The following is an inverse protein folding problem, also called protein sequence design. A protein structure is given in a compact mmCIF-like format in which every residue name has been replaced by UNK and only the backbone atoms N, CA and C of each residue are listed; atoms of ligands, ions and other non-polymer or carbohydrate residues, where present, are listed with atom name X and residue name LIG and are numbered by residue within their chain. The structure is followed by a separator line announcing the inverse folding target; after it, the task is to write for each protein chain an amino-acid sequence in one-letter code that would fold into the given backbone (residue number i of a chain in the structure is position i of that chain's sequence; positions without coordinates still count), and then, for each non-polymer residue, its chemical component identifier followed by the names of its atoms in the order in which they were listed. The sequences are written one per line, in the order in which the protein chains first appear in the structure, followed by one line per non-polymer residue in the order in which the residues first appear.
data_IF_920928852357
#
_entry.id   IF_920928852357
#
_cell.length_a   1.000
_cell.length_b   1.000
_cell.length_c   1.000
_cell.angle_alpha   90.00
_cell.angle_beta   90.00
_cell.angle_gamma   90.00
#
_symmetry.space_group_name_H-M   'P 1'
#
loop_
_entity.id
_entity.type
_entity.pdbx_description
1 polymer ?
#
# COMPACT_ATOMS: atom_id res chain seq x y z
N UNK A 1 -2.83 -29.35 -12.79
CA UNK A 1 -3.95 -28.98 -12.04
C UNK A 1 -3.17 -28.06 -11.05
N UNK A 2 -4.05 -26.93 -11.15
CA UNK A 2 -3.57 -26.02 -10.19
C UNK A 2 -3.43 -25.73 -8.75
N UNK A 3 -2.46 -25.41 -8.20
CA UNK A 3 -2.66 -25.95 -6.73
C UNK A 3 -2.68 -24.10 -6.57
N UNK A 4 -4.05 -24.11 -6.67
CA UNK A 4 -3.81 -22.47 -6.99
C UNK A 4 -4.24 -21.34 -5.42
N UNK A 5 -4.54 -22.38 -4.57
CA UNK A 5 -5.39 -21.23 -3.35
C UNK A 5 -4.64 -21.60 -1.70
N UNK A 6 -4.69 -23.11 -1.48
CA UNK A 6 -3.37 -23.12 -0.34
C UNK A 6 -1.85 -23.01 -0.58
N UNK A 7 -1.19 -22.48 -1.68
CA UNK A 7 -0.23 -22.60 -1.88
C UNK A 7 0.80 -21.24 -1.61
N UNK A 8 -0.35 -19.92 -1.27
CA UNK A 8 -0.21 -18.48 -0.80
C UNK A 8 -0.45 -17.91 0.35
N UNK A 9 0.48 -17.46 1.08
CA UNK A 9 0.28 -17.31 2.26
C UNK A 9 0.18 -15.82 2.44
N UNK A 10 -1.18 -14.84 2.48
CA UNK A 10 -0.92 -13.66 2.75
C UNK A 10 -0.28 -13.46 4.22
N UNK A 11 0.48 -12.74 3.90
CA UNK A 11 1.04 -12.58 5.40
C UNK A 11 0.03 -10.75 5.59
N UNK A 12 -0.26 -11.23 6.96
CA UNK A 12 -1.04 -9.98 7.62
C UNK A 12 0.00 -8.80 8.52
N UNK A 13 0.06 -7.80 8.10
CA UNK A 13 1.25 -7.07 9.04
C UNK A 13 0.68 -5.82 9.61
N UNK A 14 0.50 -5.74 10.78
CA UNK A 14 0.47 -4.87 11.63
C UNK A 14 1.79 -4.14 12.39
N UNK A 15 1.30 -3.51 13.52
CA UNK A 15 2.34 -2.83 14.17
C UNK A 15 3.18 -3.65 15.01
N UNK A 16 2.58 -4.48 15.33
CA UNK A 16 3.83 -5.48 16.01
C UNK A 16 4.32 -6.72 15.84
N UNK A 17 4.49 -6.88 14.33
CA UNK A 17 4.96 -7.71 12.96
C UNK A 17 5.93 -6.94 12.15
N UNK A 18 5.57 -5.57 12.05
CA UNK A 18 5.80 -4.73 10.70
C UNK A 18 7.41 -4.88 10.87
N UNK A 19 8.33 -4.78 11.78
CA UNK A 19 10.04 -4.80 11.76
C UNK A 19 10.20 -6.39 11.32
N UNK A 20 9.69 -6.75 11.56
CA UNK A 20 9.57 -8.71 11.62
C UNK A 20 9.95 -8.76 9.83
N UNK A 21 8.80 -8.94 9.76
CA UNK A 21 8.08 -8.68 8.12
C UNK A 21 9.06 -7.80 6.69
N UNK A 22 9.29 -6.88 7.52
CA UNK A 22 10.61 -5.79 6.84
C UNK A 22 11.56 -6.63 6.74
N UNK A 23 11.86 -7.20 7.53
CA UNK A 23 13.46 -8.01 7.72
C UNK A 23 13.59 -9.49 6.76
N UNK A 24 12.12 -9.73 6.82
CA UNK A 24 12.14 -10.81 5.23
C UNK A 24 12.25 -9.88 4.14
N UNK A 25 11.90 -9.26 3.89
CA UNK A 25 11.64 -8.75 2.63
C UNK A 25 13.28 -7.77 2.26
N UNK A 26 14.23 -7.39 3.05
CA UNK A 26 15.37 -6.92 2.88
C UNK A 26 15.74 -9.01 2.35
N UNK A 27 15.55 -9.34 2.98
CA UNK A 27 16.29 -10.61 2.51
C UNK A 27 15.69 -11.21 1.00
N UNK A 28 14.70 -10.83 0.08
CA UNK A 28 14.48 -11.45 -0.93
C UNK A 28 14.32 -10.62 -2.10
N UNK A 29 14.50 -9.03 -1.30
CA UNK A 29 14.53 -7.84 -2.84
C UNK A 29 15.13 -7.72 -3.75
N UNK A 30 16.71 -8.45 -3.31
CA UNK A 30 17.95 -9.16 -4.64
C UNK A 30 17.22 -10.13 -5.47
N UNK A 31 16.66 -10.95 -4.67
CA UNK A 31 16.30 -12.01 -5.85
C UNK A 31 14.99 -12.06 -6.12
N UNK A 32 13.88 -11.80 -5.83
CA UNK A 32 12.83 -11.21 -6.40
C UNK A 32 12.51 -9.81 -6.77
N UNK A 33 12.92 -9.21 -7.42
CA UNK A 33 12.82 -7.43 -7.63
C UNK A 33 11.72 -6.68 -8.69
N UNK A 34 10.62 -7.71 -8.71
CA UNK A 34 9.73 -7.47 -9.65
C UNK A 34 8.62 -7.49 -8.50
N UNK A 35 8.09 -6.17 -8.41
CA UNK A 35 7.55 -5.96 -6.99
C UNK A 35 6.02 -5.09 -7.34
N UNK A 36 5.14 -6.05 -7.29
CA UNK A 36 3.54 -5.38 -7.15
C UNK A 36 2.76 -4.50 -6.56
N UNK A 37 1.90 -3.69 -6.75
CA UNK A 37 1.55 -3.16 -5.62
C UNK A 37 0.33 -2.55 -6.09
N UNK A 38 -0.38 -2.59 -4.81
CA UNK A 38 -2.00 -2.02 -4.87
C UNK A 38 -2.53 -1.21 -3.75
N UNK A 39 -3.34 -0.48 -3.69
CA UNK A 39 -3.47 0.61 -2.42
C UNK A 39 -5.40 0.03 -2.29
N UNK A 40 -5.64 0.39 -0.86
CA UNK A 40 -6.52 0.73 -0.30
C UNK A 40 -7.01 1.71 0.35
N UNK A 41 -8.03 2.93 0.12
CA UNK A 41 -7.97 3.80 0.98
C UNK A 41 -9.65 4.05 0.34
N UNK A 42 -10.14 5.74 1.49
CA UNK A 42 -11.61 6.23 1.37
C UNK A 42 -11.98 6.61 0.30
N UNK A 43 -11.90 6.45 -0.84
CA UNK A 43 -12.24 6.71 -2.49
C UNK A 43 -11.67 8.28 -2.27
N UNK A 44 -12.76 8.83 -3.05
CA UNK A 44 -12.33 10.12 -3.82
C UNK A 44 -13.71 11.04 -3.36
N UNK A 45 -13.35 11.94 -2.88
CA UNK A 45 -14.61 13.27 -1.80
C UNK A 45 -14.11 14.76 -2.87
N UNK A 46 -12.76 14.72 -3.23
CA UNK A 46 -12.63 16.05 -3.48
C UNK A 46 -12.33 16.21 -5.29
N UNK A 47 -12.93 16.88 -5.98
CA UNK A 47 -13.38 17.72 -6.85
C UNK A 47 -12.49 19.42 -7.40
N UNK A 48 -11.28 19.58 -7.34
CA UNK A 48 -11.00 20.63 -7.86
C UNK A 48 -11.63 21.30 -9.13
N UNK A 49 -12.65 22.34 -8.59
CA UNK A 49 -13.40 23.67 -9.57
C UNK A 49 -12.24 24.54 -9.89
N UNK A 50 -12.16 24.75 -11.59
CA UNK A 50 -11.31 26.24 -11.64
C UNK A 50 -10.92 25.11 -13.42
N UNK A 51 -9.97 26.80 -13.78
CA UNK A 51 -9.56 26.43 -15.57
C UNK A 51 -7.99 25.54 -15.34
N UNK A 52 -7.89 24.18 -15.82
CA UNK A 52 -6.76 23.20 -15.91
C UNK A 52 -6.46 23.48 -17.64
N UNK A 53 -5.28 22.94 -17.51
CA UNK A 53 -4.42 23.50 -18.39
C UNK A 53 -4.55 22.25 -19.85
N UNK A 54 -5.32 21.09 -19.51
CA UNK A 54 -5.73 19.72 -20.05
C UNK A 54 -6.22 18.38 -18.49
N UNK A 55 -6.29 17.52 -19.36
CA UNK A 55 -7.37 16.81 -19.03
C UNK A 55 -6.27 15.93 -17.40
N UNK A 56 -4.94 15.95 -17.89
CA UNK A 56 -4.18 15.45 -17.01
C UNK A 56 -3.79 16.09 -15.93
N UNK A 57 -3.64 17.58 -16.14
CA UNK A 57 -3.57 18.08 -15.42
C UNK A 57 -5.01 18.20 -13.78
N UNK A 58 -5.84 18.48 -14.65
CA UNK A 58 -7.06 17.99 -13.69
C UNK A 58 -7.36 16.87 -13.00
N UNK A 59 -6.42 15.57 -13.92
CA UNK A 59 -6.48 14.47 -12.83
C UNK A 59 -5.34 14.12 -12.23
N UNK A 60 -4.34 14.86 -12.07
CA UNK A 60 -3.57 15.16 -11.63
C UNK A 60 -3.92 15.89 -9.95
N UNK A 61 -4.66 17.03 -10.15
CA UNK A 61 -4.95 18.43 -9.22
C UNK A 61 -6.00 17.13 -8.51
N UNK A 62 -7.38 16.59 -8.82
CA UNK A 62 -7.74 15.74 -7.97
C UNK A 62 -7.05 14.44 -7.68
N UNK A 63 -6.50 13.59 -7.99
CA UNK A 63 -5.38 12.48 -7.15
C UNK A 63 -4.58 13.59 -6.14
N UNK A 64 -3.99 14.48 -6.52
CA UNK A 64 -3.29 15.45 -5.19
C UNK A 64 -4.07 15.57 -4.15
N UNK A 65 -5.14 16.63 -4.43
CA UNK A 65 -6.15 16.84 -3.27
C UNK A 65 -6.72 15.79 -2.61
N UNK A 66 -6.88 14.73 -3.33
CA UNK A 66 -7.66 13.73 -2.64
C UNK A 66 -6.65 13.00 -1.44
N UNK A 67 -5.70 12.86 -2.53
CA UNK A 67 -4.07 12.20 -1.41
C UNK A 67 -4.04 12.63 -0.35
N UNK A 68 -3.60 13.84 -0.22
CA UNK A 68 -3.45 15.38 0.81
C UNK A 68 -4.30 14.80 1.99
N UNK A 69 -5.68 14.76 1.48
CA UNK A 69 -6.80 15.06 2.44
C UNK A 69 -6.63 13.93 3.47
N UNK A 70 -6.78 12.85 2.19
CA UNK A 70 -7.56 11.34 3.00
C UNK A 70 -6.37 10.42 3.20
N UNK A 71 -6.51 9.24 4.16
CA UNK A 71 -5.80 8.68 4.77
C UNK A 71 -6.06 7.45 3.84
N UNK A 72 -4.46 6.47 4.20
CA UNK A 72 -4.27 5.10 3.80
C UNK A 72 -4.83 4.14 4.37
N UNK A 73 -5.17 3.01 3.98
CA UNK A 73 -6.00 2.45 4.92
C UNK A 73 -5.11 0.84 5.07
N UNK A 74 -5.20 0.43 3.36
CA UNK A 74 -4.02 -1.00 3.02
C UNK A 74 -2.70 -0.91 2.28
N UNK A 75 -1.96 -1.89 2.21
CA UNK A 75 -0.76 -1.79 1.06
C UNK A 75 -0.70 -2.73 0.69
N UNK A 76 -0.71 -3.48 -0.26
CA UNK A 76 0.02 -4.75 -0.65
C UNK A 76 0.87 -4.77 -1.38
N UNK A 77 1.83 -5.67 -1.17
CA UNK A 77 3.11 -5.77 -1.79
C UNK A 77 3.65 -7.33 -2.35
N UNK A 78 3.41 -7.39 -3.45
CA UNK A 78 3.95 -8.96 -4.08
C UNK A 78 5.36 -8.84 -4.65
N UNK A 79 6.14 -9.72 -4.39
CA UNK A 79 7.78 -9.86 -5.03
C UNK A 79 7.53 -11.22 -5.69
N UNK A 80 8.12 -11.07 -7.28
CA UNK A 80 8.57 -11.98 -8.10
C UNK A 80 9.61 -12.20 -8.35
N UNK A 81 10.39 -13.12 -8.91
CA UNK A 81 11.61 -13.30 -9.89
C UNK A 81 10.94 -12.41 -11.15
N UNK A 82 12.18 -13.06 -12.19
CA UNK A 82 12.01 -12.47 -13.92
C UNK A 82 10.55 -13.70 -14.50
N UNK A 83 11.02 -14.70 -13.97
CA UNK A 83 9.93 -16.36 -14.26
C UNK A 83 8.26 -15.68 -13.82
N UNK A 84 8.59 -14.90 -12.44
CA UNK A 84 7.07 -14.68 -11.96
C UNK A 84 6.68 -15.69 -11.06
N UNK A 85 8.43 -16.49 -10.30
CA UNK A 85 7.96 -17.10 -8.76
C UNK A 85 7.63 -15.96 -8.04
N UNK A 86 7.02 -16.58 -7.03
CA UNK A 86 6.88 -15.93 -5.73
C UNK A 86 8.01 -16.14 -4.87
N UNK A 87 8.20 -15.69 -3.61
CA UNK A 87 9.07 -15.61 -2.54
C UNK A 87 8.33 -16.93 -1.26
N UNK A 88 8.88 -18.15 -0.74
CA UNK A 88 8.26 -18.57 0.18
C UNK A 88 8.77 -18.31 1.68
N UNK A 89 9.80 -16.98 1.99
CA UNK A 89 9.96 -16.67 2.76
C UNK A 89 10.39 -17.75 4.29
N UNK A 90 11.28 -18.81 3.83
CA UNK A 90 11.68 -19.92 4.52
C UNK A 90 10.30 -20.78 5.05
N UNK A 91 9.54 -20.47 4.21
CA UNK A 91 7.91 -21.57 4.39
C UNK A 91 7.93 -22.61 3.41
N UNK A 92 6.87 -23.41 3.46
CA UNK A 92 6.27 -24.43 2.41
C UNK A 92 5.68 -23.47 1.29
N UNK A 93 5.13 -22.16 1.79
CA UNK A 93 4.13 -21.73 1.39
C UNK A 93 4.66 -20.28 0.11
N UNK A 94 3.81 -19.66 -0.99
CA UNK A 94 4.76 -18.52 -1.22
C UNK A 94 3.53 -17.62 -0.32
N UNK A 95 4.70 -15.91 -0.18
CA UNK A 95 4.41 -15.11 0.57
C UNK A 95 3.84 -13.77 -0.25
N UNK A 96 2.84 -13.40 0.05
CA UNK A 96 2.81 -11.99 -0.54
C UNK A 96 2.37 -11.26 1.24
N UNK A 97 2.13 -9.97 0.87
CA UNK A 97 2.29 -8.85 2.04
C UNK A 97 0.74 -8.41 2.27
N UNK A 98 0.66 -8.19 2.96
CA UNK A 98 -0.58 -6.74 3.08
C UNK A 98 -0.38 -5.91 4.42
N UNK A 99 0.17 -5.08 4.54
CA UNK A 99 0.16 -4.03 5.44
C UNK A 99 -1.39 -2.91 5.73
N UNK A 100 -1.50 -2.71 6.89
CA UNK A 100 -2.87 -2.24 7.61
C UNK A 100 -2.11 -1.27 8.38
N UNK A 101 -2.76 0.25 8.18
CA UNK A 101 -2.43 1.13 8.73
C UNK A 101 -3.25 1.68 9.72
N UNK A 102 -3.03 2.34 11.05
CA UNK A 102 -3.87 2.83 11.90
C UNK A 102 -4.56 4.07 12.41
N UNK A 103 -4.51 5.00 10.75
CA UNK A 103 -4.31 6.30 10.69
C UNK A 103 -5.60 6.72 10.29
N UNK A 104 -6.16 5.88 9.67
CA UNK A 104 -7.81 6.19 9.33
C UNK A 104 -8.86 5.65 10.35
N UNK A 105 -9.64 6.66 10.92
CA UNK A 105 -10.80 6.54 11.46
C UNK A 105 -11.77 6.91 11.07
N UNK A 106 -13.24 6.08 11.04
CA UNK A 106 -14.45 6.10 10.28
C UNK A 106 -15.31 7.51 11.24
N UNK A 107 -14.96 7.46 12.58
CA UNK A 107 -15.44 8.00 12.98
C UNK A 107 -15.25 9.63 12.77
N UNK A 108 -13.68 10.02 12.52
CA UNK A 108 -13.74 11.35 12.74
C UNK A 108 -13.19 11.77 11.39
N UNK A 109 -12.82 10.99 10.47
CA UNK A 109 -11.86 11.16 8.90
C UNK A 109 -13.06 11.25 7.79
N UNK A 110 -12.38 12.34 6.52
CA UNK A 110 -13.08 12.20 5.54
C UNK A 110 -13.22 11.17 4.79
N UNK A 111 -14.50 10.72 4.31
CA UNK A 111 -14.16 9.59 3.21
C UNK A 111 -15.31 9.23 2.17
N UNK A 112 -15.32 8.49 1.20
CA UNK A 112 -16.98 8.32 0.42
C UNK A 112 -17.59 7.04 1.07
N UNK A 113 -18.80 7.11 1.22
CA UNK A 113 -19.71 6.06 1.69
C UNK A 113 -19.46 4.56 0.65
N UNK A 114 -19.65 4.95 -0.47
CA UNK A 114 -19.93 4.34 -1.18
C UNK A 114 -18.78 2.93 -1.06
N UNK A 115 -17.10 3.66 -0.84
CA UNK A 115 -16.18 3.44 -0.77
C UNK A 115 -15.67 2.25 0.56
N UNK A 116 -16.29 3.18 1.80
CA UNK A 116 -15.95 2.40 2.86
C UNK A 116 -16.98 1.51 3.44
N UNK A 117 -18.45 1.46 2.82
CA UNK A 117 -19.24 0.05 2.32
C UNK A 117 -18.85 -1.18 1.71
N UNK A 118 -18.11 -1.03 0.35
CA UNK A 118 -17.19 -1.77 -0.09
C UNK A 118 -16.29 -2.95 0.51
N UNK A 119 -15.29 -1.71 1.36
CA UNK A 119 -14.26 -2.17 1.96
C UNK A 119 -14.84 -2.99 3.07
N UNK A 120 -15.68 -2.37 4.08
CA UNK A 120 -16.33 -3.82 5.02
C UNK A 120 -16.94 -5.21 4.38
N UNK A 121 -17.61 -4.48 3.24
CA UNK A 121 -18.20 -6.00 2.50
C UNK A 121 -16.62 -6.61 1.98
N UNK A 122 -15.67 -6.29 1.88
CA UNK A 122 -14.62 -7.09 1.84
C UNK A 122 -13.44 -7.39 3.01
N UNK A 123 -14.10 -7.46 4.23
CA UNK A 123 -13.86 -7.84 4.94
C UNK A 123 -12.61 -6.46 5.67
N UNK A 124 -12.50 -5.49 5.50
CA UNK A 124 -11.57 -4.95 6.54
C UNK A 124 -12.55 -4.65 7.84
N UNK A 125 -11.56 -4.22 9.05
CA UNK A 125 -11.99 -4.21 10.23
C UNK A 125 -11.42 -3.32 10.57
N UNK A 126 -11.96 -1.64 10.63
CA UNK A 126 -11.68 -0.38 10.87
C UNK A 126 -11.41 -0.30 12.26
N UNK A 127 -12.13 -1.20 13.23
CA UNK A 127 -11.96 -1.09 14.83
C UNK A 127 -10.03 -1.86 15.02
N UNK A 128 -9.78 -2.91 14.21
CA UNK A 128 -8.73 -3.67 14.13
C UNK A 128 -7.18 -2.64 13.91
N UNK A 129 -7.78 -1.72 12.40
CA UNK A 129 -7.26 -1.07 11.69
C UNK A 129 -6.70 -0.03 13.37
N UNK A 130 -7.43 0.81 13.73
CA UNK A 130 -7.31 1.58 14.63
C UNK A 130 -6.14 1.10 15.55
N UNK A 131 -6.67 0.34 16.44
CA UNK A 131 -5.81 -0.67 17.18
C UNK A 131 -4.53 -1.01 17.15
N UNK A 132 -4.24 -1.95 16.37
CA UNK A 132 -3.36 -2.29 16.23
C UNK A 132 -2.63 -2.28 14.38
N UNK A 133 -3.32 -1.31 13.95
CA UNK A 133 -2.54 -0.68 12.22
C UNK A 133 -1.36 -0.09 12.62
N UNK A 134 -0.14 -0.24 11.56
CA UNK A 134 1.16 0.17 11.55
C UNK A 134 0.95 2.05 11.64
N UNK A 135 1.75 2.31 12.13
CA UNK A 135 2.24 3.86 12.03
C UNK A 135 2.64 4.22 10.72
N UNK A 136 1.88 4.90 10.05
CA UNK A 136 2.31 5.33 8.25
C UNK A 136 3.87 5.78 8.02
N UNK A 137 4.10 6.66 9.49
CA UNK A 137 5.58 7.48 9.01
C UNK A 137 6.48 6.22 9.30
N UNK A 138 6.45 6.00 10.51
CA UNK A 138 7.31 3.99 10.76
C UNK A 138 7.35 3.07 9.79
N UNK A 139 5.99 3.22 8.59
CA UNK A 139 6.41 2.27 7.60
C UNK A 139 7.23 3.12 6.75
N UNK A 140 7.40 4.37 6.26
CA UNK A 140 7.64 5.17 5.83
C UNK A 140 9.28 4.93 5.69
N UNK A 141 9.63 5.22 6.90
CA UNK A 141 11.07 4.76 7.45
C UNK A 141 11.57 3.23 7.48
N UNK A 142 10.86 2.29 7.39
CA UNK A 142 11.35 1.05 6.97
C UNK A 142 11.33 0.68 5.37
N UNK A 143 10.15 1.63 4.76
CA UNK A 143 10.11 1.09 3.70
C UNK A 143 11.67 2.06 2.30
N UNK A 144 12.04 3.06 3.50
CA UNK A 144 12.79 3.94 2.57
C UNK A 144 14.35 2.76 3.24
N UNK A 145 14.44 2.32 3.97
CA UNK A 145 16.04 1.45 4.54
C UNK A 145 15.81 -0.24 3.78
N UNK A 146 14.29 -0.68 3.02
CA UNK A 146 13.96 -1.83 2.92
C UNK A 146 15.16 -2.03 1.43
N UNK A 147 15.46 -1.47 0.63
CA UNK A 147 16.12 -1.65 -0.50
C UNK A 147 14.59 -1.75 -1.83
N UNK A 148 13.59 -1.55 -1.86
CA UNK A 148 12.60 -1.94 -2.74
C UNK A 148 12.35 -0.23 -3.38
N UNK A 149 12.72 0.65 -2.73
CA UNK A 149 12.39 2.17 -3.13
C UNK A 149 13.82 2.83 -3.72
N UNK A 150 14.28 3.42 -3.80
CA UNK A 150 15.54 4.03 -4.61
C UNK A 150 16.63 2.85 -5.22
N UNK A 151 16.41 1.70 -5.59
CA UNK A 151 16.50 0.60 -5.89
C UNK A 151 16.68 0.56 -7.28
N UNK A 152 17.73 0.90 -8.37
CA UNK A 152 17.45 0.75 -9.38
C UNK A 152 17.23 -0.47 -10.54
N UNK A 153 17.91 -1.64 -9.47
CA UNK A 153 17.57 -2.90 -9.84
C UNK A 153 15.72 -3.76 -9.73
N UNK A 154 14.68 -2.92 -8.89
CA UNK A 154 13.29 -3.33 -8.70
C UNK A 154 12.88 -2.37 -9.82
N UNK A 155 11.58 -3.23 -10.17
CA UNK A 155 10.90 -2.95 -11.29
C UNK A 155 9.33 -2.91 -10.56
N UNK A 156 8.52 -2.11 -10.73
CA UNK A 156 7.57 -1.85 -10.45
C UNK A 156 6.37 -2.04 -11.06
N UNK A 157 5.02 -2.92 -11.52
CA UNK A 157 4.48 -3.76 -11.21
C UNK A 157 3.05 -3.42 -10.70
N UNK A 158 2.22 -2.05 -11.70
CA UNK A 158 0.97 -2.10 -10.94
C UNK A 158 0.15 -1.88 -12.18
N UNK A 159 -1.44 -1.46 -11.65
CA UNK A 159 -2.13 -1.33 -12.52
C UNK A 159 -3.36 -0.09 -12.06
N UNK A 160 -3.69 1.02 -12.74
CA UNK A 160 -4.49 1.91 -12.73
C UNK A 160 -3.48 3.44 -11.89
N UNK A 161 -2.39 3.07 -11.42
CA UNK A 161 -2.05 2.85 -10.14
C UNK A 161 -1.39 4.80 -9.74
N UNK A 162 -2.13 5.49 -10.46
CA UNK A 162 -1.83 6.76 -9.93
C UNK A 162 -2.32 7.17 -8.49
N UNK A 163 -3.49 6.71 -8.08
CA UNK A 163 -3.62 7.07 -6.44
C UNK A 163 -2.59 5.80 -5.47
N UNK A 164 -2.65 5.10 -6.13
CA UNK A 164 -1.27 4.02 -5.92
C UNK A 164 0.16 4.66 -5.01
N UNK A 165 0.64 5.15 -5.97
CA UNK A 165 2.04 6.35 -6.22
C UNK A 165 1.80 7.49 -5.81
N UNK A 166 0.58 7.68 -5.73
CA UNK A 166 0.34 9.24 -4.60
C UNK A 166 0.45 9.13 -3.38
N UNK A 167 -0.14 7.81 -2.83
CA UNK A 167 -0.44 7.14 -1.41
C UNK A 167 1.52 6.72 -0.94
N UNK A 168 2.21 6.07 -1.97
CA UNK A 168 3.47 5.56 -1.45
C UNK A 168 4.17 6.92 -1.55
N UNK A 169 4.58 7.55 -2.64
CA UNK A 169 4.60 9.06 -2.59
C UNK A 169 4.65 10.32 -1.02
N UNK A 170 3.43 9.97 -0.62
CA UNK A 170 3.33 10.39 0.54
C UNK A 170 3.43 9.36 1.63
N UNK A 171 4.01 8.66 1.84
CA UNK A 171 4.26 7.89 2.52
C UNK A 171 5.70 7.66 2.89
N UNK A 172 6.65 7.73 1.63
CA UNK A 172 8.08 8.01 1.75
C UNK A 172 8.08 10.02 2.05
N UNK A 173 7.47 10.53 1.54
CA UNK A 173 7.77 12.00 1.96
C UNK A 173 7.09 12.22 3.16
N UNK A 174 7.82 12.06 4.65
CA UNK A 174 7.70 12.22 5.88
C UNK A 174 6.90 13.49 6.14
N UNK A 175 5.75 14.29 6.86
CA UNK A 175 5.40 15.24 6.70
C UNK A 175 6.94 15.92 7.81
N UNK A 176 8.04 16.53 7.22
CA UNK A 176 8.28 17.55 7.19
C UNK A 176 8.06 18.86 6.65
N UNK A 177 7.93 19.71 7.58
CA UNK A 177 8.24 21.10 7.01
C UNK A 177 6.72 21.92 6.54
N UNK A 178 5.83 21.79 6.95
CA UNK A 178 4.76 23.13 6.44
C UNK A 178 5.02 23.86 7.75
#
# INVERSE_FOLDING_TARGET
MAKGDESIHIREVWNDNVEAEFALIREIVDAYPYVAMDTEFPGTVLRPVGSFKNSSDYNYQTLKANVDLLKLIQLGLTFSDEDGNLPTCGTDRYCIWQFNFREFDVCSDVFANDSIELLRQSGIDFEKNSQRGIDANWFGELLMSSGIVLNKDVQWVTFHSGYDFGYLLKLLNLPELA
#
